data_IF_460031383634
#
_entry.id   IF_460031383634
#
_cell.length_a   1.000
_cell.length_b   1.000
_cell.length_c   1.000
_cell.angle_alpha   90.00
_cell.angle_beta   90.00
_cell.angle_gamma   90.00
#
_symmetry.space_group_name_H-M   'P 1'
#
loop_
_entity.id
_entity.type
_entity.pdbx_description
1 polymer ?
#
# COMPACT_ATOMS: atom_id res chain seq x y z
N UNK A 1 12.44 10.19 35.73
CA UNK A 1 13.51 9.73 34.92
C UNK A 1 12.87 9.83 33.73
N UNK A 2 12.87 10.75 32.90
CA UNK A 2 12.63 10.61 31.45
C UNK A 2 13.89 10.25 30.46
N UNK A 3 13.28 9.26 30.32
CA UNK A 3 14.77 7.99 28.78
C UNK A 3 14.35 9.14 27.95
N UNK A 4 15.39 9.26 27.64
CA UNK A 4 14.78 10.38 26.41
C UNK A 4 15.68 9.04 25.10
N UNK A 5 14.29 8.81 25.07
CA UNK A 5 14.48 7.91 23.47
C UNK A 5 14.52 8.52 22.62
N UNK A 6 15.88 8.44 22.02
CA UNK A 6 16.81 8.78 20.85
C UNK A 6 15.58 8.51 19.67
N UNK A 7 15.01 9.13 18.93
CA UNK A 7 14.91 8.72 17.51
C UNK A 7 15.31 7.36 16.98
N UNK A 8 15.09 6.12 17.01
CA UNK A 8 15.39 5.24 16.13
C UNK A 8 15.67 6.22 14.70
N UNK A 9 16.80 5.86 14.02
CA UNK A 9 16.48 6.54 12.60
C UNK A 9 15.67 5.56 11.43
N UNK A 10 14.77 6.26 11.25
CA UNK A 10 13.71 5.59 10.53
C UNK A 10 14.25 4.65 9.18
N UNK A 11 14.29 3.65 9.16
CA UNK A 11 14.95 3.15 8.19
C UNK A 11 14.53 3.83 6.61
N UNK A 12 15.49 3.21 5.46
CA UNK A 12 15.32 4.15 3.84
C UNK A 12 14.26 2.43 3.51
N UNK A 13 13.70 2.79 2.00
CA UNK A 13 13.11 2.32 1.43
C UNK A 13 14.46 0.95 1.16
N UNK A 14 15.20 1.39 0.57
CA UNK A 14 16.23 0.85 0.19
C UNK A 14 17.01 -0.43 1.41
N UNK A 15 16.97 -0.10 2.90
CA UNK A 15 16.94 -0.66 3.79
C UNK A 15 15.81 -1.95 3.89
N UNK A 16 15.12 -1.35 3.79
CA UNK A 16 13.61 -2.36 3.83
C UNK A 16 13.30 -3.39 2.90
N UNK A 17 13.70 -2.55 1.91
CA UNK A 17 14.00 -3.82 0.38
C UNK A 17 14.91 -4.85 0.25
N UNK A 18 16.35 -4.89 0.99
CA UNK A 18 17.24 -5.43 1.61
C UNK A 18 16.79 -6.23 2.38
N UNK A 19 16.17 -6.14 3.54
CA UNK A 19 15.88 -6.90 4.52
C UNK A 19 14.67 -7.91 3.85
N UNK A 20 13.56 -7.27 3.33
CA UNK A 20 12.15 -8.25 2.67
C UNK A 20 13.39 -8.93 1.77
N UNK A 21 14.21 -8.74 1.33
CA UNK A 21 15.07 -9.67 -0.17
C UNK A 21 15.76 -10.53 0.78
N UNK A 22 16.53 -10.17 1.84
CA UNK A 22 17.19 -10.98 2.69
C UNK A 22 16.60 -11.71 3.21
N UNK A 23 15.51 -12.02 3.86
CA UNK A 23 14.19 -12.57 4.52
C UNK A 23 13.79 -13.57 3.36
N UNK A 24 13.13 -13.00 2.11
CA UNK A 24 12.30 -14.09 1.42
C UNK A 24 13.66 -15.21 0.32
N UNK A 25 15.15 -14.44 0.50
CA UNK A 25 16.09 -15.64 -0.36
C UNK A 25 16.80 -16.57 0.63
N UNK A 26 16.21 -16.27 2.03
CA UNK A 26 16.46 -17.18 3.21
C UNK A 26 15.58 -18.63 3.37
N UNK A 27 14.45 -17.80 3.06
CA UNK A 27 13.90 -19.37 3.29
C UNK A 27 12.73 -19.63 1.70
N UNK A 28 12.78 -19.20 0.50
CA UNK A 28 11.61 -19.09 -0.13
C UNK A 28 12.57 -20.70 -1.57
N UNK A 29 13.81 -21.22 -0.93
CA UNK A 29 14.34 -22.44 -1.49
C UNK A 29 13.69 -23.52 -1.67
N UNK A 30 14.31 -24.63 -2.30
CA UNK A 30 13.78 -26.09 -1.96
C UNK A 30 13.64 -26.45 -0.43
N UNK A 31 12.96 -27.06 -0.34
CA UNK A 31 12.83 -27.56 1.06
C UNK A 31 14.00 -28.81 1.44
N UNK A 32 14.82 -28.24 2.81
CA UNK A 32 15.82 -29.70 3.20
C UNK A 32 15.55 -30.65 3.74
N UNK A 33 16.39 -31.30 3.96
CA UNK A 33 16.34 -33.11 4.40
C UNK A 33 15.67 -32.96 6.02
N UNK A 34 15.78 -31.43 6.24
CA UNK A 34 15.18 -31.97 8.26
C UNK A 34 13.64 -31.29 7.76
N UNK A 35 12.68 -31.21 7.06
CA UNK A 35 12.20 -30.49 6.33
C UNK A 35 11.62 -28.87 6.36
N UNK A 36 12.81 -28.41 6.96
CA UNK A 36 12.67 -26.75 7.17
C UNK A 36 12.97 -26.21 6.06
N UNK A 37 12.40 -24.98 5.48
CA UNK A 37 12.50 -24.79 4.56
C UNK A 37 14.20 -23.53 3.91
N UNK A 38 14.15 -24.11 2.63
CA UNK A 38 15.59 -24.25 2.45
C UNK A 38 15.80 -22.96 1.48
N UNK A 39 17.38 -22.32 1.56
CA UNK A 39 17.28 -20.79 0.98
C UNK A 39 17.47 -20.63 -0.46
N UNK A 40 17.28 -19.95 -1.56
CA UNK A 40 17.02 -19.39 -2.60
C UNK A 40 18.62 -19.21 -2.23
N UNK A 41 18.98 -19.98 -3.68
CA UNK A 41 20.90 -19.65 -3.64
C UNK A 41 21.01 -18.75 -4.73
N UNK A 42 22.09 -17.60 -4.58
CA UNK A 42 22.30 -17.30 -5.67
C UNK A 42 22.60 -17.29 -7.17
N UNK A 43 22.79 -18.85 -7.67
CA UNK A 43 23.12 -19.58 -8.46
C UNK A 43 21.65 -19.77 -8.65
N UNK A 44 20.88 -19.93 -8.37
CA UNK A 44 19.05 -20.04 -8.59
C UNK A 44 19.03 -18.95 -9.58
N UNK A 45 19.16 -17.63 -8.48
CA UNK A 45 18.56 -16.47 -8.78
C UNK A 45 19.24 -15.46 -10.30
N UNK A 46 20.59 -16.17 -10.24
CA UNK A 46 21.32 -15.75 -11.55
C UNK A 46 20.96 -16.88 -12.93
N UNK A 47 20.46 -18.17 -12.61
CA UNK A 47 20.31 -18.52 -13.74
C UNK A 47 18.65 -18.41 -14.06
N UNK A 48 17.37 -17.82 -13.20
CA UNK A 48 16.13 -18.11 -13.45
C UNK A 48 16.00 -16.39 -14.19
N UNK A 49 16.57 -15.40 -13.63
CA UNK A 49 16.83 -14.21 -13.56
C UNK A 49 17.96 -13.56 -14.77
N UNK A 50 19.12 -14.35 -14.90
CA UNK A 50 20.07 -13.40 -15.89
C UNK A 50 21.12 -12.58 -14.99
N UNK A 51 20.21 -12.01 -13.51
CA UNK A 51 21.45 -10.97 -12.82
C UNK A 51 22.45 -11.88 -12.23
N UNK A 52 23.73 -10.91 -12.34
CA UNK A 52 25.01 -10.84 -11.75
C UNK A 52 25.14 -11.36 -10.50
N UNK A 53 25.58 -12.63 -10.10
CA UNK A 53 26.08 -12.49 -8.15
C UNK A 53 26.04 -11.77 -7.85
N UNK A 54 27.33 -11.09 -8.09
CA UNK A 54 28.04 -9.52 -7.49
C UNK A 54 26.52 -8.68 -7.36
N UNK A 55 25.57 -8.38 -8.70
CA UNK A 55 24.65 -7.58 -8.35
C UNK A 55 24.13 -8.18 -7.23
N UNK A 56 23.70 -9.09 -7.23
CA UNK A 56 22.69 -9.71 -6.19
C UNK A 56 23.29 -9.18 -4.63
N UNK A 57 24.66 -9.69 -4.87
CA UNK A 57 25.14 -9.50 -3.30
C UNK A 57 25.15 -7.90 -2.99
N UNK A 58 25.81 -6.95 -4.01
CA UNK A 58 25.48 -5.36 -3.61
C UNK A 58 24.01 -5.50 -3.49
N UNK A 59 22.85 -6.08 -3.65
CA UNK A 59 21.59 -5.71 -2.78
C UNK A 59 21.24 -6.29 -1.95
N UNK A 60 21.81 -7.17 -1.32
CA UNK A 60 21.59 -7.63 -0.38
C UNK A 60 22.96 -7.15 0.70
N UNK A 61 24.20 -6.79 0.78
CA UNK A 61 25.06 -6.60 1.92
C UNK A 61 25.55 -5.65 0.62
N UNK A 62 25.14 -4.35 0.46
CA UNK A 62 25.89 -3.08 0.41
C UNK A 62 27.32 -2.48 1.12
N UNK A 63 28.08 -1.63 0.40
CA UNK A 63 28.92 -1.35 1.32
C UNK A 63 28.25 -0.40 2.43
N UNK A 64 29.11 -0.20 3.34
CA UNK A 64 28.94 0.45 4.26
C UNK A 64 28.18 2.58 3.67
N UNK A 65 27.28 2.66 4.43
CA UNK A 65 26.80 3.99 4.03
C UNK A 65 26.29 3.87 2.44
N UNK A 66 25.66 2.74 1.50
CA UNK A 66 25.25 2.61 0.50
C UNK A 66 23.71 2.11 0.49
N UNK A 67 23.00 2.94 0.25
CA UNK A 67 21.57 1.82 0.34
C UNK A 67 21.13 1.07 -0.98
N UNK A 68 20.81 -0.12 -0.82
CA UNK A 68 20.46 -0.67 -2.63
C UNK A 68 19.30 0.20 -2.63
N UNK A 69 19.29 0.09 -4.07
CA UNK A 69 18.43 0.86 -5.15
C UNK A 69 18.43 0.19 -6.34
N UNK A 70 17.72 -0.91 -6.60
CA UNK A 70 17.38 -1.88 -7.55
C UNK A 70 16.54 -0.99 -8.83
N UNK A 71 17.07 -1.02 -10.26
CA UNK A 71 16.47 -0.21 -11.51
C UNK A 71 14.64 -1.41 -11.45
N UNK A 72 13.77 -0.71 -12.20
CA UNK A 72 12.62 -1.51 -12.06
C UNK A 72 12.88 -3.06 -12.66
N UNK A 73 13.51 -3.08 -13.71
CA UNK A 73 13.65 -4.19 -14.54
C UNK A 73 14.59 -5.53 -13.79
N UNK A 74 15.43 -4.59 -12.76
CA UNK A 74 16.01 -5.90 -12.07
C UNK A 74 15.20 -6.01 -10.80
N UNK A 75 14.66 -4.64 -10.08
CA UNK A 75 13.47 -5.53 -9.28
C UNK A 75 12.39 -6.39 -9.73
N UNK A 76 11.47 -6.33 -10.77
CA UNK A 76 10.74 -6.91 -11.31
C UNK A 76 11.13 -8.28 -11.72
N UNK A 77 12.44 -9.00 -12.39
CA UNK A 77 12.89 -10.12 -12.59
C UNK A 77 13.39 -10.76 -11.30
N UNK A 78 13.40 -10.40 -10.28
CA UNK A 78 13.83 -10.84 -9.01
C UNK A 78 12.04 -11.07 -8.19
N UNK A 79 11.20 -10.21 -8.63
CA UNK A 79 10.19 -10.36 -7.80
C UNK A 79 9.59 -11.85 -8.73
N UNK A 80 9.87 -11.74 -9.85
CA UNK A 80 9.18 -12.68 -10.46
C UNK A 80 9.26 -14.03 -10.28
N UNK A 81 10.89 -13.71 -9.92
CA UNK A 81 12.01 -15.27 -9.94
C UNK A 81 10.96 -16.29 -8.61
N UNK A 82 11.22 -14.93 -7.67
CA UNK A 82 10.17 -15.11 -6.65
C UNK A 82 8.74 -15.37 -6.64
N UNK A 83 8.08 -15.34 -7.23
CA UNK A 83 6.12 -15.78 -7.66
C UNK A 83 5.90 -14.71 -6.80
N UNK A 84 6.52 -13.57 -6.52
CA UNK A 84 5.53 -12.29 -5.83
C UNK A 84 5.40 -11.09 -6.56
N UNK A 85 4.36 -10.37 -6.08
CA UNK A 85 4.63 -8.74 -6.85
C UNK A 85 5.51 -7.89 -6.37
N UNK A 86 6.11 -7.13 -7.26
CA UNK A 86 7.25 -6.16 -7.05
C UNK A 86 7.24 -5.53 -6.01
N UNK A 87 6.00 -4.88 -5.79
CA UNK A 87 5.58 -3.93 -4.74
C UNK A 87 5.67 -4.57 -3.14
N UNK A 88 5.33 -5.89 -3.14
CA UNK A 88 6.13 -6.53 -1.76
C UNK A 88 7.38 -5.96 -1.23
N UNK A 89 8.45 -6.51 -1.87
CA UNK A 89 10.09 -6.26 -1.87
C UNK A 89 10.09 -4.99 -1.35
N UNK A 90 9.35 -4.05 -1.92
CA UNK A 90 9.35 -2.75 -1.13
C UNK A 90 8.49 -2.10 -0.25
N UNK A 91 7.24 -3.37 0.28
CA UNK A 91 6.44 -2.77 1.60
C UNK A 91 6.81 -2.27 2.48
N UNK A 92 7.11 -1.45 3.23
CA UNK A 92 7.46 -1.56 5.04
C UNK A 92 6.22 -1.83 5.47
N UNK A 93 6.87 -2.14 6.75
CA UNK A 93 6.11 -2.90 8.15
C UNK A 93 4.39 -2.51 8.18
N UNK A 94 5.11 -0.91 8.17
CA UNK A 94 3.21 0.12 8.35
C UNK A 94 2.59 0.15 6.76
N UNK A 95 3.23 -0.20 6.19
CA UNK A 95 2.61 -0.33 4.48
C UNK A 95 1.63 -1.51 4.72
N UNK A 96 2.05 -2.92 5.14
CA UNK A 96 1.41 -4.35 5.81
C UNK A 96 0.03 -3.98 6.49
N UNK A 97 0.32 -3.56 7.74
CA UNK A 97 -0.68 -2.99 8.56
C UNK A 97 -1.63 -2.04 8.06
N UNK A 98 -0.87 -0.69 7.38
CA UNK A 98 -2.40 -0.28 6.68
C UNK A 98 -3.17 -0.76 5.79
N UNK A 99 -2.65 -2.15 5.29
CA UNK A 99 -3.44 -2.83 4.26
C UNK A 99 -4.31 -3.77 4.89
N UNK A 100 -4.13 -4.65 5.39
CA UNK A 100 -4.58 -5.63 7.03
C UNK A 100 -6.01 -4.86 7.98
N UNK A 101 -5.44 -3.23 8.22
CA UNK A 101 -6.31 -3.13 8.49
C UNK A 101 -7.45 -2.37 7.65
N UNK A 102 -6.85 -2.02 6.13
CA UNK A 102 -8.26 -1.53 5.57
C UNK A 102 -8.90 -3.08 5.02
N UNK A 103 -8.37 -3.93 4.93
CA UNK A 103 -9.00 -5.07 4.72
C UNK A 103 -10.14 -5.68 5.61
N UNK A 104 -9.42 -5.65 6.60
CA UNK A 104 -10.36 -6.12 8.39
C UNK A 104 -11.29 -5.23 8.73
N UNK A 105 -11.26 -3.72 8.15
CA UNK A 105 -12.34 -2.61 8.03
C UNK A 105 -13.08 -2.62 7.29
N UNK A 106 -13.27 -3.21 6.11
CA UNK A 106 -13.88 -3.21 4.59
C UNK A 106 -15.36 -3.46 4.81
N UNK A 107 -15.49 -4.05 5.54
CA UNK A 107 -16.76 -4.89 5.65
C UNK A 107 -18.23 -3.76 5.08
N UNK A 108 -18.62 -2.68 5.66
CA UNK A 108 -19.68 -1.80 5.40
C UNK A 108 -18.92 -0.77 3.92
N UNK A 109 -18.09 -1.06 3.96
CA UNK A 109 -17.56 -0.50 2.45
C UNK A 109 -17.91 -1.28 1.30
N UNK A 110 -17.84 -2.94 1.52
CA UNK A 110 -18.05 -3.56 0.58
C UNK A 110 -19.33 -3.63 0.52
N UNK A 111 -20.09 -3.99 1.72
CA UNK A 111 -21.72 -3.73 1.61
C UNK A 111 -22.31 -2.51 0.39
N UNK A 112 -21.66 -1.42 0.49
CA UNK A 112 -22.00 -0.36 0.28
C UNK A 112 -21.46 -0.32 -1.53
N UNK A 113 -19.99 -0.81 -1.49
CA UNK A 113 -19.92 -1.01 -3.18
C UNK A 113 -20.54 -2.17 -4.17
N UNK A 114 -20.79 -3.03 -3.30
CA UNK A 114 -21.92 -4.73 -4.16
C UNK A 114 -23.49 -4.10 -4.09
N UNK A 115 -23.94 -2.66 -2.64
CA UNK A 115 -25.26 -2.25 -3.79
C UNK A 115 -24.95 -1.37 -4.67
N UNK A 116 -23.92 -0.62 -4.73
CA UNK A 116 -24.12 0.62 -6.02
C UNK A 116 -23.21 -0.35 -7.06
N UNK A 117 -23.15 -1.33 -7.20
CA UNK A 117 -22.43 -2.42 -7.92
C UNK A 117 -23.84 -2.89 -9.23
N UNK A 118 -24.64 -3.19 -7.77
CA UNK A 118 -25.73 -4.13 -8.60
C UNK A 118 -26.95 -2.94 -8.80
N UNK A 119 -26.68 -1.36 -8.52
CA UNK A 119 -27.45 -0.58 -9.39
C UNK A 119 -27.08 0.33 -10.02
N UNK A 120 -25.57 -0.50 -11.16
CA UNK A 120 -25.14 -0.12 -12.26
C UNK A 120 -24.50 1.03 -11.81
N UNK A 121 -24.35 1.99 -10.54
CA UNK A 121 -23.69 3.32 -10.31
C UNK A 121 -22.39 3.04 -9.54
N UNK A 122 -21.71 1.87 -9.37
CA UNK A 122 -20.09 1.77 -9.23
C UNK A 122 -19.44 2.48 -10.31
N UNK A 123 -19.93 1.49 -11.70
CA UNK A 123 -18.67 1.95 -12.61
C UNK A 123 -18.73 3.43 -13.30
N UNK A 124 -19.84 4.11 -12.93
CA UNK A 124 -19.89 5.77 -12.85
C UNK A 124 -18.70 5.90 -12.03
N UNK A 125 -17.89 7.20 -12.69
CA UNK A 125 -16.92 8.14 -12.40
C UNK A 125 -16.90 7.75 -11.25
N UNK A 126 -15.26 7.75 -10.19
CA UNK A 126 -14.89 7.53 -8.99
C UNK A 126 -15.62 7.35 -8.23
N UNK A 127 -15.64 5.26 -8.56
CA UNK A 127 -16.37 4.16 -7.37
C UNK A 127 -15.47 4.29 -5.83
N UNK A 128 -14.64 5.07 -5.83
CA UNK A 128 -14.05 5.33 -4.17
C UNK A 128 -15.15 6.11 -3.76
N UNK A 129 -15.24 7.38 -4.28
CA UNK A 129 -15.64 8.42 -2.81
C UNK A 129 -17.07 7.75 -3.22
N UNK A 130 -18.08 7.08 -4.33
CA UNK A 130 -19.33 6.83 -3.96
C UNK A 130 -19.56 5.75 -2.63
N UNK A 131 -18.57 4.66 -2.86
CA UNK A 131 -18.39 4.17 -1.75
C UNK A 131 -18.40 4.78 -0.17
N UNK A 132 -17.66 5.60 0.11
CA UNK A 132 -18.04 6.51 1.41
C UNK A 132 -18.57 7.57 1.59
N UNK A 133 -19.74 8.16 -0.38
CA UNK A 133 -20.61 8.91 0.49
C UNK A 133 -21.92 7.92 0.65
N UNK A 134 -21.89 6.69 0.31
CA UNK A 134 -22.91 5.32 0.94
C UNK A 134 -22.53 5.32 1.91
N UNK A 135 -21.72 5.16 2.71
CA UNK A 135 -21.25 4.66 3.86
C UNK A 135 -21.41 6.04 4.82
N UNK A 136 -22.09 7.50 4.14
CA UNK A 136 -22.25 8.14 4.57
C UNK A 136 -21.29 9.04 5.54
N UNK A 137 -19.78 8.70 5.30
CA UNK A 137 -18.37 9.38 5.30
C UNK A 137 -17.88 10.12 4.70
N UNK A 138 -18.14 10.78 4.00
CA UNK A 138 -17.49 11.56 2.94
C UNK A 138 -19.18 12.26 2.36
N UNK A 139 -19.18 13.47 1.71
CA UNK A 139 -18.56 14.76 2.94
C UNK A 139 -18.72 14.25 4.21
N UNK A 140 -17.39 15.39 5.20
CA UNK A 140 -18.01 15.40 6.35
C UNK A 140 -19.42 16.74 6.87
N UNK A 141 -20.12 16.26 8.06
CA UNK A 141 -21.06 16.94 8.14
C UNK A 141 -21.01 18.90 8.61
N UNK A 142 -21.05 19.83 7.94
CA UNK A 142 -20.68 20.69 8.16
C UNK A 142 -21.22 22.00 9.49
N UNK A 143 -20.71 22.34 10.03
CA UNK A 143 -20.99 23.22 11.24
C UNK A 143 -22.51 23.85 10.86
N UNK A 144 -23.26 23.46 11.38
CA UNK A 144 -24.95 24.41 11.04
C UNK A 144 -24.39 26.25 11.97
N UNK A 145 -25.58 27.06 10.83
CA UNK A 145 -24.67 28.23 11.59
C UNK A 145 -23.85 29.23 11.76
N UNK A 146 -22.32 28.57 11.71
CA UNK A 146 -20.90 29.12 11.35
C UNK A 146 -21.03 29.03 10.37
N UNK A 147 -20.49 31.13 10.01
CA UNK A 147 -20.76 31.11 8.89
C UNK A 147 -18.79 30.89 8.16
N UNK A 148 -18.05 32.23 7.79
CA UNK A 148 -16.65 31.77 7.17
C UNK A 148 -15.90 31.32 9.20
N UNK A 149 -15.49 29.87 9.29
CA UNK A 149 -14.83 29.60 10.71
C UNK A 149 -13.81 28.95 10.08
N UNK A 150 -12.63 28.78 11.42
CA UNK A 150 -11.54 27.49 10.89
C UNK A 150 -11.94 26.43 10.65
N UNK A 151 -13.37 26.44 11.61
CA UNK A 151 -13.75 24.57 11.75
C UNK A 151 -14.47 24.53 10.37
N UNK A 152 -14.94 25.23 9.94
CA UNK A 152 -15.46 25.25 7.83
C UNK A 152 -14.33 24.63 7.32
N UNK A 153 -13.41 25.65 7.69
CA UNK A 153 -12.12 25.57 7.06
C UNK A 153 -11.73 24.19 6.66
N UNK A 154 -11.83 23.35 8.37
CA UNK A 154 -10.63 22.34 8.43
C UNK A 154 -11.20 21.34 7.77
N UNK A 155 -13.41 21.22 8.01
CA UNK A 155 -13.99 20.35 7.37
C UNK A 155 -13.70 19.79 5.97
N UNK A 156 -13.59 21.29 4.86
CA UNK A 156 -13.22 21.38 3.52
C UNK A 156 -12.28 20.91 3.36
N UNK A 157 -11.48 21.19 4.02
CA UNK A 157 -10.08 20.47 3.53
C UNK A 157 -9.71 19.08 4.10
N UNK A 158 -10.43 18.11 4.77
CA UNK A 158 -10.71 16.76 4.89
C UNK A 158 -11.13 16.37 3.73
N UNK A 159 -12.91 17.00 3.24
CA UNK A 159 -13.13 16.64 2.01
C UNK A 159 -12.87 16.60 0.85
N UNK A 160 -11.54 17.83 1.33
CA UNK A 160 -10.77 18.09 -0.19
C UNK A 160 -9.73 16.88 -0.50
N UNK A 161 -9.34 16.44 0.77
CA UNK A 161 -8.31 15.45 1.14
C UNK A 161 -8.51 14.14 0.53
N UNK A 162 -10.10 13.19 1.02
CA UNK A 162 -10.40 12.31 1.02
C UNK A 162 -10.59 12.13 -0.76
N UNK A 163 -11.21 13.59 -1.53
CA UNK A 163 -11.45 13.43 -2.21
C UNK A 163 -10.22 13.37 -3.87
N UNK A 164 -9.19 14.07 -3.27
CA UNK A 164 -7.78 13.76 -3.95
C UNK A 164 -7.15 12.47 -3.50
N UNK A 165 -7.46 11.60 -2.44
CA UNK A 165 -7.01 9.76 -2.22
C UNK A 165 -8.04 8.94 -2.60
N UNK A 166 -9.04 9.31 -2.75
CA UNK A 166 -10.23 8.38 -3.41
C UNK A 166 -9.65 8.72 -5.31
N UNK A 167 -9.38 9.25 -5.77
CA UNK A 167 -9.05 9.82 -7.18
C UNK A 167 -7.74 9.16 -7.54
N UNK A 168 -6.85 9.37 -6.58
CA UNK A 168 -5.43 8.47 -6.59
C UNK A 168 -5.55 6.66 -6.34
N UNK A 169 -5.88 6.51 -5.51
CA UNK A 169 -6.43 5.04 -5.35
C UNK A 169 -7.42 4.40 -6.60
N UNK A 170 -8.05 5.14 -6.91
CA UNK A 170 -9.28 4.73 -8.09
C UNK A 170 -8.00 4.54 -9.26
N UNK A 171 -7.25 5.66 -9.50
CA UNK A 171 -5.80 5.15 -10.86
C UNK A 171 -5.26 4.39 -10.34
N UNK A 172 -5.23 4.37 -9.64
CA UNK A 172 -3.89 2.77 -9.11
C UNK A 172 -4.96 1.42 -8.85
N UNK A 173 -5.42 1.68 -8.25
CA UNK A 173 -6.08 -0.13 -7.92
C UNK A 173 -7.32 -0.14 -8.79
N UNK A 174 -8.33 0.52 -9.20
CA UNK A 174 -9.41 0.14 -10.22
C UNK A 174 -9.25 0.33 -11.54
N UNK A 175 -8.73 1.15 -11.84
CA UNK A 175 -8.17 1.57 -13.59
C UNK A 175 -7.82 0.28 -14.40
N UNK A 176 -7.25 -0.19 -14.24
CA UNK A 176 -7.18 -1.95 -14.61
C UNK A 176 -8.09 -2.83 -14.42
N UNK A 177 -9.12 -3.20 -13.73
CA UNK A 177 -9.91 -4.14 -13.17
C UNK A 177 -11.11 -3.77 -13.77
N UNK A 178 -12.00 -4.90 -14.47
CA UNK A 178 -13.25 -4.40 -15.35
C UNK A 178 -14.04 -5.44 -14.87
N UNK A 179 -13.54 -6.50 -14.01
CA UNK A 179 -14.39 -7.36 -13.59
C UNK A 179 -15.31 -7.22 -11.80
N UNK A 180 -16.50 -7.21 -12.05
CA UNK A 180 -17.74 -6.80 -11.38
C UNK A 180 -17.42 -7.08 -9.84
N UNK A 181 -16.98 -8.14 -9.68
CA UNK A 181 -16.59 -8.14 -8.17
C UNK A 181 -15.33 -8.15 -7.80
N UNK A 182 -14.53 -8.32 -8.36
CA UNK A 182 -13.08 -7.66 -7.92
C UNK A 182 -12.76 -6.18 -7.87
N UNK A 183 -13.77 -5.51 -8.60
CA UNK A 183 -13.71 -4.07 -8.62
C UNK A 183 -14.69 -3.57 -7.43
N UNK A 184 -15.58 -3.98 -6.99
CA UNK A 184 -16.34 -3.92 -5.48
C UNK A 184 -15.65 -4.31 -4.55
N UNK A 185 -14.58 -5.20 -4.44
CA UNK A 185 -13.68 -5.38 -3.77
C UNK A 185 -12.45 -4.70 -2.95
N UNK A 186 -12.52 -3.91 -4.33
CA UNK A 186 -10.87 -3.14 -4.38
C UNK A 186 -11.63 -1.40 -4.09
N UNK A 187 -12.73 -1.27 -4.71
CA UNK A 187 -13.28 0.20 -4.39
C UNK A 187 -13.58 0.09 -2.74
N UNK A 188 -13.98 -0.94 -1.71
CA UNK A 188 -14.40 -0.73 -0.55
C UNK A 188 -12.75 -0.99 0.38
N UNK A 189 -11.94 -1.56 -0.13
CA UNK A 189 -10.69 -1.55 0.67
C UNK A 189 -10.19 0.09 0.19
N UNK A 190 -9.94 0.27 -0.84
CA UNK A 190 -10.15 1.49 -1.28
C UNK A 190 -10.80 2.85 -0.50
N UNK A 191 -11.63 2.39 -0.32
CA UNK A 191 -12.45 3.11 0.69
C UNK A 191 -12.38 3.02 2.14
N UNK A 192 -12.15 1.97 2.58
CA UNK A 192 -11.53 1.72 4.01
C UNK A 192 -10.08 2.18 4.59
N UNK A 193 -9.02 2.57 3.14
CA UNK A 193 -7.80 3.11 3.11
C UNK A 193 -7.73 4.42 3.39
N UNK A 194 -8.85 5.15 2.51
CA UNK A 194 -8.83 6.58 2.72
C UNK A 194 -9.57 7.22 3.59
N UNK A 195 -10.81 6.20 4.57
CA UNK A 195 -11.42 6.54 6.03
C UNK A 195 -10.24 7.05 7.09
N UNK A 196 -9.83 5.61 7.13
CA UNK A 196 -8.16 5.46 8.53
C UNK A 196 -7.01 6.46 8.03
N UNK A 197 -7.07 6.69 7.00
CA UNK A 197 -5.94 8.02 6.40
C UNK A 197 -6.64 9.10 6.24
N UNK A 198 -7.28 9.22 6.47
CA UNK A 198 -7.68 10.85 6.59
C UNK A 198 -7.39 11.68 7.59
N UNK A 199 -6.35 12.63 7.79
CA UNK A 199 -5.96 13.03 9.02
C UNK A 199 -7.02 14.28 9.46
N UNK A 200 -7.22 14.25 10.73
CA UNK A 200 -8.30 15.33 11.67
C UNK A 200 -8.13 16.95 11.31
N UNK A 201 -6.89 17.61 10.45
CA UNK A 201 -6.26 18.79 10.51
C UNK A 201 -5.57 18.88 9.52
N UNK A 202 -5.80 18.36 7.98
CA UNK A 202 -4.95 18.57 6.71
C UNK A 202 -4.66 19.88 6.60
N UNK A 203 -3.38 20.08 5.87
CA UNK A 203 -3.13 21.10 5.49
C UNK A 203 -3.22 20.56 3.72
N UNK A 204 -3.55 21.77 3.30
CA UNK A 204 -3.81 21.49 1.96
C UNK A 204 -2.89 22.44 1.12
N UNK A 205 -1.52 22.12 0.29
CA UNK A 205 -0.25 22.92 -0.51
C UNK A 205 -1.01 22.50 -1.81
N UNK A 206 -1.54 23.72 -2.45
CA UNK A 206 -2.12 24.31 -3.99
C UNK A 206 -0.90 23.58 -5.04
#
# INVERSE_FOLDING_TARGET
MDSHLFPIPSKSLGQHFKENLSAVLAIGGKQREDGKPGPVTATCIQRETGIARSTLRALKSPAEEVDPNPDLDTLNRIADALGIPPAFLLMRPQDWLALGQAIGGSGDYLAAAVKLQKEGKLDLSNPVEKVLRECKVHPDDRPMGVGASPEVSRVNARDEWRRRSCLKLDALMLRQVRSSQPRAWLAAIAGALVSSSTPHTPIIVD
#
